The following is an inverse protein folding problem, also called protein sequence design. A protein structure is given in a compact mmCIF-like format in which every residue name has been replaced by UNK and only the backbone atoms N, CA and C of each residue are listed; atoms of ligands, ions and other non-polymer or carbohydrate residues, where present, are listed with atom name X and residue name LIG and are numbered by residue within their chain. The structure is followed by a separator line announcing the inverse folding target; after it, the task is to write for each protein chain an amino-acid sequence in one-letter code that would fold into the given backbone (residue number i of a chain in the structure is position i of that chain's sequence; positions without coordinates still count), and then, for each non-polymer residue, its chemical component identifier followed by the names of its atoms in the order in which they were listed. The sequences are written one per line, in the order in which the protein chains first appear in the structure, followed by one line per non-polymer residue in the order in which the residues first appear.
data_IF_780792749975
#
_entry.id   IF_780792749975
#
_cell.length_a   1.000
_cell.length_b   1.000
_cell.length_c   1.000
_cell.angle_alpha   90.00
_cell.angle_beta   90.00
_cell.angle_gamma   90.00
#
_symmetry.space_group_name_H-M   'P 1'
#
loop_
_entity.id
_entity.type
_entity.pdbx_description
1 polymer ?
#
# COMPACT_ATOMS: atom_id res chain seq x y z
N UNK A 1 -28.93 13.38 -7.71
CA UNK A 1 -27.74 12.79 -7.93
C UNK A 1 -28.31 11.89 -9.35
N UNK A 2 -27.56 12.35 -10.48
CA UNK A 2 -27.92 11.82 -11.72
C UNK A 2 -26.96 10.54 -12.02
N UNK A 3 -27.36 9.86 -12.95
CA UNK A 3 -26.46 9.00 -13.53
C UNK A 3 -25.46 9.64 -14.45
N UNK A 4 -24.09 9.17 -13.87
CA UNK A 4 -23.22 9.31 -14.49
C UNK A 4 -22.18 10.75 -13.76
N UNK A 5 -23.15 10.89 -12.40
CA UNK A 5 -22.47 11.57 -11.77
C UNK A 5 -20.98 11.08 -10.98
N UNK A 6 -19.91 11.80 -10.72
CA UNK A 6 -18.69 11.40 -10.27
C UNK A 6 -18.37 12.35 -8.71
N UNK A 7 -18.63 11.68 -7.58
CA UNK A 7 -18.49 12.73 -6.59
C UNK A 7 -17.38 12.60 -5.84
N UNK A 8 -16.15 13.66 -6.37
CA UNK A 8 -14.70 13.54 -5.88
C UNK A 8 -14.37 14.67 -4.43
N UNK A 9 -14.21 13.72 -3.44
CA UNK A 9 -13.77 13.82 -2.00
C UNK A 9 -12.28 13.12 -1.65
N UNK A 10 -11.58 14.11 -0.31
CA UNK A 10 -10.12 13.64 -0.22
C UNK A 10 -9.96 12.83 0.96
N UNK A 11 -11.36 12.83 1.13
CA UNK A 11 -10.95 11.42 2.67
C UNK A 11 -11.69 10.29 2.38
N UNK A 12 -11.10 9.09 2.78
CA UNK A 12 -11.38 7.98 2.73
C UNK A 12 -13.15 8.28 4.08
N UNK A 13 -13.08 8.75 4.82
CA UNK A 13 -14.07 8.53 5.58
C UNK A 13 -15.66 9.53 4.97
N UNK A 14 -15.19 10.49 4.30
CA UNK A 14 -15.88 11.10 3.11
C UNK A 14 -16.52 10.36 2.50
N UNK A 15 -15.75 9.62 1.53
CA UNK A 15 -15.81 9.22 0.64
C UNK A 15 -17.05 7.99 1.28
N UNK A 16 -16.83 7.46 1.88
CA UNK A 16 -17.87 6.20 2.55
C UNK A 16 -18.94 7.01 3.59
N UNK A 17 -19.02 8.27 3.81
CA UNK A 17 -19.95 9.16 4.24
C UNK A 17 -21.17 9.31 3.21
N UNK A 18 -20.27 9.40 2.51
CA UNK A 18 -21.46 10.37 0.56
C UNK A 18 -21.70 8.80 0.31
N UNK A 19 -21.12 7.95 0.07
CA UNK A 19 -21.63 6.83 -0.67
C UNK A 19 -22.90 6.54 0.09
N UNK A 20 -23.11 6.12 1.63
CA UNK A 20 -24.17 6.04 2.47
C UNK A 20 -24.94 6.98 2.52
N UNK A 21 -24.93 7.83 2.04
CA UNK A 21 -25.68 9.24 1.62
C UNK A 21 -26.37 9.24 0.31
N UNK A 22 -25.80 9.20 -0.71
CA UNK A 22 -26.32 8.70 -1.81
C UNK A 22 -27.40 7.92 -1.73
N UNK A 23 -27.14 6.51 -1.52
CA UNK A 23 -27.72 5.27 -1.20
C UNK A 23 -29.06 5.32 -0.27
N UNK A 24 -28.89 5.95 0.38
CA UNK A 24 -29.94 5.76 1.50
C UNK A 24 -31.02 6.70 1.03
N UNK A 25 -30.50 8.11 0.27
CA UNK A 25 -31.61 8.97 -0.17
C UNK A 25 -31.70 9.24 -1.79
N UNK A 26 -31.40 8.24 -3.02
CA UNK A 26 -31.45 7.95 -4.05
C UNK A 26 -31.93 6.81 -4.32
N UNK A 27 -32.38 6.53 -5.14
CA UNK A 27 -32.48 5.06 -5.80
C UNK A 27 -31.03 4.56 -6.68
N UNK A 28 -29.82 5.30 -6.66
CA UNK A 28 -28.32 5.15 -7.23
C UNK A 28 -27.70 4.28 -6.44
N UNK A 29 -27.04 3.03 -7.10
CA UNK A 29 -26.02 2.85 -6.04
C UNK A 29 -24.84 3.29 -6.68
N UNK A 30 -23.36 3.26 -5.92
CA UNK A 30 -22.66 3.97 -5.37
C UNK A 30 -21.06 3.05 -5.79
N UNK A 31 -20.05 3.26 -6.34
CA UNK A 31 -19.23 2.58 -6.90
C UNK A 31 -18.37 3.48 -6.10
N UNK A 32 -17.10 3.18 -5.37
CA UNK A 32 -15.80 3.69 -4.63
C UNK A 32 -14.64 3.74 -5.36
N UNK A 33 -13.76 4.56 -5.65
CA UNK A 33 -12.38 4.09 -5.98
C UNK A 33 -11.77 5.35 -5.49
N UNK A 34 -10.88 4.55 -4.87
CA UNK A 34 -9.73 5.28 -3.78
C UNK A 34 -8.34 4.99 -3.84
N UNK A 35 -7.31 5.28 -3.26
CA UNK A 35 -5.94 5.12 -3.91
C UNK A 35 -5.39 4.30 -3.23
N UNK A 36 -5.99 3.64 -2.44
CA UNK A 36 -5.21 1.81 -1.32
C UNK A 36 -5.89 1.23 -1.52
N UNK A 37 -7.08 1.20 -2.82
CA UNK A 37 -7.88 -0.08 -2.61
C UNK A 37 -6.77 -0.85 -3.90
N UNK A 38 -7.00 -1.83 -4.19
CA UNK A 38 -6.05 -2.92 -5.15
C UNK A 38 -6.53 -2.36 -6.52
N UNK A 39 -5.57 -2.55 -6.89
CA UNK A 39 -5.93 -2.29 -8.77
C UNK A 39 -7.01 -3.11 -9.40
N UNK A 40 -7.00 -4.15 -9.20
CA UNK A 40 -8.01 -4.70 -9.70
C UNK A 40 -9.17 -4.43 -9.12
N UNK A 41 -9.49 -4.48 -7.84
CA UNK A 41 -10.76 -3.56 -7.44
C UNK A 41 -11.32 -2.71 -8.10
N UNK A 42 -10.39 -1.60 -7.81
CA UNK A 42 -10.16 -0.20 -9.10
C UNK A 42 -10.97 -0.72 -10.44
N UNK A 43 -10.34 -1.20 -11.21
CA UNK A 43 -10.31 -1.47 -12.11
C UNK A 43 -11.93 -2.77 -12.33
N UNK A 44 -12.46 -2.60 -11.41
CA UNK A 44 -13.76 -4.08 -11.29
C UNK A 44 -14.59 -2.68 -10.94
N UNK A 45 -14.48 -2.08 -10.07
CA UNK A 45 -15.40 -0.79 -9.43
C UNK A 45 -15.62 0.12 -10.90
N UNK A 46 -14.42 0.12 -11.55
CA UNK A 46 -14.72 0.85 -12.93
C UNK A 46 -15.50 0.30 -14.16
N UNK A 47 -15.64 -0.65 -14.14
CA UNK A 47 -16.38 -1.87 -15.02
C UNK A 47 -17.80 -1.43 -14.77
N UNK A 48 -17.84 -1.95 -13.41
CA UNK A 48 -19.51 -1.97 -12.95
C UNK A 48 -20.03 -0.41 -13.06
N UNK A 49 -19.54 0.72 -13.25
CA UNK A 49 -19.65 2.51 -13.37
C UNK A 49 -19.67 2.32 -14.42
N UNK A 50 -18.99 2.00 -15.56
CA UNK A 50 -19.14 1.96 -16.76
C UNK A 50 -19.97 1.28 -17.82
N UNK A 51 -20.51 0.21 -16.95
CA UNK A 51 -21.65 -0.96 -17.63
C UNK A 51 -23.12 -0.11 -17.36
N UNK A 52 -23.96 -0.20 -18.75
CA UNK A 52 -25.11 0.36 -18.22
C UNK A 52 -25.76 -1.06 -17.57
N UNK A 53 -27.21 -1.00 -17.05
CA UNK A 53 -27.84 -1.87 -16.32
C UNK A 53 -27.45 -2.85 -14.77
N UNK A 54 -26.63 -2.12 -14.47
CA UNK A 54 -26.14 -2.02 -13.62
C UNK A 54 -26.80 -1.80 -12.09
N UNK A 55 -27.20 -0.39 -12.20
CA UNK A 55 -27.51 0.32 -11.54
C UNK A 55 -26.79 1.06 -10.69
N UNK A 56 -25.20 1.05 -10.50
CA UNK A 56 -24.49 1.37 -10.56
C UNK A 56 -24.01 2.74 -11.36
N UNK A 57 -24.85 3.82 -11.02
CA UNK A 57 -25.09 4.60 -11.67
C UNK A 57 -24.11 6.29 -11.69
N UNK A 58 -23.81 6.07 -10.32
CA UNK A 58 -22.54 7.28 -8.98
C UNK A 58 -21.80 6.63 -8.73
N UNK A 59 -20.62 7.43 -9.19
CA UNK A 59 -19.13 7.18 -9.12
C UNK A 59 -18.73 8.17 -7.28
N UNK A 60 -18.17 7.51 -6.52
CA UNK A 60 -17.42 8.16 -5.61
C UNK A 60 -16.18 8.25 -5.10
N UNK A 61 -15.15 9.10 -5.45
CA UNK A 61 -13.60 9.01 -5.89
C UNK A 61 -12.90 9.70 -5.06
N UNK A 62 -11.81 9.66 -4.76
CA UNK A 62 -10.62 10.36 -4.66
C UNK A 62 -9.95 10.67 -5.84
N UNK A 63 -8.70 11.98 -5.37
CA UNK A 63 -7.60 12.30 -6.54
C UNK A 63 -7.06 10.84 -7.57
N UNK A 64 -7.30 9.88 -6.46
CA UNK A 64 -7.10 8.45 -7.89
C UNK A 64 -7.47 8.66 -8.86
N UNK A 65 -8.88 9.06 -9.20
CA UNK A 65 -9.18 8.48 -10.64
C UNK A 65 -8.62 10.28 -11.79
N UNK A 66 -7.84 10.75 -11.22
CA UNK A 66 -7.36 11.98 -11.73
C UNK A 66 -6.42 11.11 -13.42
N UNK A 67 -6.44 9.96 -12.79
CA UNK A 67 -5.32 8.77 -14.05
C UNK A 67 -5.54 7.62 -13.71
N UNK A 68 -4.87 6.25 -14.77
CA UNK A 68 -4.73 5.13 -14.75
C UNK A 68 -6.36 4.14 -14.73
N UNK A 69 -7.30 5.12 -14.98
CA UNK A 69 -8.66 4.47 -15.59
C UNK A 69 -9.39 5.19 -16.83
N UNK A 70 -10.33 4.06 -17.18
CA UNK A 70 -11.31 4.44 -18.10
C UNK A 70 -12.56 4.69 -17.55
N UNK A 71 -12.73 5.90 -17.25
CA UNK A 71 -14.54 5.81 -16.73
C UNK A 71 -15.43 6.79 -17.90
N UNK A 72 -16.35 6.70 -17.80
CA UNK A 72 -17.55 7.13 -18.69
C UNK A 72 -18.18 8.36 -17.49
N UNK A 73 -17.69 9.47 -17.45
CA UNK A 73 -18.18 10.18 -16.12
C UNK A 73 -18.71 11.57 -17.29
N UNK A 74 -20.07 11.63 -16.80
CA UNK A 74 -20.74 12.77 -16.98
C UNK A 74 -20.46 14.07 -16.79
N UNK A 75 -20.49 14.32 -15.20
CA UNK A 75 -20.10 15.37 -14.98
C UNK A 75 -19.44 14.77 -13.49
N UNK A 76 -18.80 15.98 -13.27
CA UNK A 76 -17.44 15.78 -12.06
C UNK A 76 -18.05 16.87 -10.64
N UNK A 77 -18.04 16.70 -10.08
CA UNK A 77 -19.00 17.20 -8.53
C UNK A 77 -17.29 17.42 -7.36
N UNK A 78 -17.27 18.17 -7.20
CA UNK A 78 -16.00 18.21 -5.82
C UNK A 78 -16.77 18.65 -4.45
N UNK A 79 -16.81 17.50 -3.74
CA UNK A 79 -17.34 17.65 -2.46
C UNK A 79 -16.32 18.72 -1.68
N UNK A 80 -15.35 18.59 -1.41
CA UNK A 80 -14.22 19.75 -1.45
C UNK A 80 -13.22 20.26 -2.16
N UNK A 81 -12.41 21.01 -1.83
CA UNK A 81 -11.04 21.89 -2.77
C UNK A 81 -10.34 22.00 -1.98
N UNK A 82 -9.83 21.55 -0.81
CA UNK A 82 -8.64 20.78 -0.22
C UNK A 82 -8.55 19.86 0.42
N UNK A 83 -7.37 19.71 0.60
CA UNK A 83 -6.71 17.93 0.98
C UNK A 83 -5.88 18.35 2.54
N UNK A 84 -6.77 17.32 3.37
CA UNK A 84 -5.79 17.35 4.90
C UNK A 84 -4.43 16.53 4.67
N UNK A 85 -3.44 17.30 4.63
CA UNK A 85 -1.88 16.11 4.42
C UNK A 85 -1.40 15.63 5.86
N UNK A 86 -1.27 14.27 5.55
CA UNK A 86 -0.60 13.23 6.75
C UNK A 86 0.49 13.90 7.05
N UNK A 87 0.38 14.87 8.80
CA UNK A 87 1.08 15.40 9.84
C UNK A 87 0.63 16.38 10.12
N UNK A 88 -0.44 17.31 9.57
CA UNK A 88 -0.47 18.79 9.08
C UNK A 88 -2.10 18.52 9.73
N UNK A 89 -2.36 19.67 10.82
CA UNK A 89 -3.48 19.92 11.64
C UNK A 89 -4.74 20.78 10.24
N UNK A 90 -3.88 21.30 9.34
CA UNK A 90 -4.52 22.05 8.11
C UNK A 90 -4.69 21.44 7.24
N UNK A 91 -5.90 21.92 6.38
CA UNK A 91 -6.07 21.30 5.11
C UNK A 91 -5.71 22.88 4.39
N UNK A 92 -4.97 21.73 3.04
CA UNK A 92 -4.13 22.47 1.63
C UNK A 92 -5.32 22.56 1.00
N UNK A 93 -5.17 23.84 -0.04
CA UNK A 93 -6.16 23.73 -1.16
C UNK A 93 -5.16 23.00 -2.15
N UNK A 94 -6.42 22.64 -2.90
CA UNK A 94 -5.75 21.53 -4.01
C UNK A 94 -5.03 22.47 -5.27
N UNK A 95 -4.16 22.23 -5.82
CA UNK A 95 -3.30 23.00 -6.84
C UNK A 95 -4.39 22.80 -8.18
N UNK A 96 -4.63 24.09 -8.70
CA UNK A 96 -5.40 23.85 -10.14
C UNK A 96 -5.15 22.85 -11.16
N UNK A 97 -3.99 22.54 -11.01
CA UNK A 97 -3.37 21.25 -12.27
C UNK A 97 -4.20 20.08 -11.71
N UNK A 98 -4.31 20.05 -10.49
CA UNK A 98 -5.18 18.86 -9.94
C UNK A 98 -6.52 18.86 -10.43
N UNK A 99 -7.08 20.00 -10.25
CA UNK A 99 -8.53 19.79 -10.21
C UNK A 99 -9.10 19.87 -11.56
N UNK A 100 -7.96 20.28 -12.52
CA UNK A 100 -8.32 20.57 -14.03
C UNK A 100 -7.96 18.72 -14.40
N UNK A 101 -7.07 18.49 -13.82
CA UNK A 101 -6.70 16.18 -14.17
C UNK A 101 -7.95 15.88 -14.14
N UNK A 102 -8.88 16.45 -12.58
CA UNK A 102 -9.78 15.49 -12.05
C UNK A 102 -11.04 15.96 -13.29
N UNK A 103 -11.21 16.99 -12.79
CA UNK A 103 -12.60 17.38 -13.73
C UNK A 103 -12.27 16.92 -15.29
N UNK A 104 -11.07 17.45 -16.29
CA UNK A 104 -11.21 16.62 -17.41
C UNK A 104 -11.60 15.66 -17.62
N UNK A 105 -12.24 14.53 -16.25
CA UNK A 105 -12.67 13.18 -16.47
C UNK A 105 -13.53 13.47 -17.19
N UNK A 106 -14.94 14.09 -16.94
CA UNK A 106 -15.85 14.38 -17.33
C UNK A 106 -16.04 14.51 -18.80
N UNK A 107 -16.76 13.85 -19.48
CA UNK A 107 -17.02 14.35 -21.20
C UNK A 107 -15.72 14.05 -21.94
N UNK A 108 -15.41 12.57 -21.86
CA UNK A 108 -14.19 12.69 -22.85
C UNK A 108 -14.92 11.94 -24.31
N UNK A 109 -14.09 12.86 -25.16
CA UNK A 109 -14.52 12.62 -26.84
C UNK A 109 -14.78 11.19 -26.93
N UNK A 110 -15.98 10.81 -27.71
CA UNK A 110 -16.30 8.87 -28.04
C UNK A 110 -16.58 8.50 -26.78
N UNK A 111 -17.32 9.00 -25.56
CA UNK A 111 -17.60 8.31 -24.27
C UNK A 111 -18.98 8.53 -24.80
N UNK A 112 -20.44 7.83 -23.56
CA UNK A 112 -21.61 8.83 -24.09
C UNK A 112 -21.69 10.05 -23.24
N UNK A 113 -20.86 10.63 -23.31
CA UNK A 113 -21.58 11.86 -22.57
C UNK A 113 -20.39 12.94 -23.34
N UNK A 114 -20.48 13.69 -24.75
CA UNK A 114 -19.99 14.60 -24.87
C UNK A 114 -19.46 16.35 -24.72
N UNK A 115 -20.20 16.30 -23.47
CA UNK A 115 -19.81 17.73 -23.07
C UNK A 115 -19.84 17.38 -21.31
N UNK A 116 -18.81 17.81 -20.67
CA UNK A 116 -18.48 17.98 -19.32
C UNK A 116 -18.53 19.24 -18.59
N UNK A 117 -18.98 19.60 -17.70
CA UNK A 117 -18.93 21.13 -16.93
C UNK A 117 -18.15 20.91 -16.11
N UNK A 118 -16.62 21.67 -15.81
CA UNK A 118 -15.55 22.30 -14.96
C UNK A 118 -15.62 23.50 -14.88
N UNK A 119 -15.11 23.93 -13.92
CA UNK A 119 -14.46 25.47 -13.41
C UNK A 119 -13.32 25.88 -14.32
N UNK A 120 -13.39 27.12 -14.79
CA UNK A 120 -12.26 27.33 -15.53
C UNK A 120 -11.34 28.04 -14.99
N UNK A 121 -9.49 27.62 -14.82
CA UNK A 121 -8.92 28.14 -14.07
C UNK A 121 -7.20 28.33 -14.66
N UNK A 122 -6.78 29.15 -14.93
CA UNK A 122 -5.56 29.32 -15.84
C UNK A 122 -4.26 28.02 -15.20
N UNK A 123 -3.79 27.19 -16.38
CA UNK A 123 -2.73 26.46 -15.69
C UNK A 123 -1.05 27.32 -15.84
N UNK A 124 -0.27 27.26 -15.30
CA UNK A 124 0.82 27.27 -15.40
C UNK A 124 2.09 26.72 -15.69
N UNK A 125 2.75 26.14 -16.66
CA UNK A 125 3.81 26.01 -17.03
C UNK A 125 4.48 24.99 -15.80
N UNK A 126 4.78 23.75 -16.10
CA UNK A 126 5.57 23.39 -14.94
C UNK A 126 7.43 24.18 -14.88
N UNK A 127 7.48 24.74 -14.02
CA UNK A 127 8.78 25.48 -14.37
C UNK A 127 10.17 24.38 -14.23
N UNK A 128 10.12 23.06 -13.44
CA UNK A 128 11.25 22.61 -13.47
C UNK A 128 10.35 20.67 -13.11
N UNK A 129 11.83 20.37 -13.48
CA UNK A 129 11.36 18.66 -13.33
C UNK A 129 12.87 17.97 -12.04
N UNK A 130 11.80 17.03 -11.70
CA UNK A 130 12.45 16.20 -10.15
C UNK A 130 13.59 15.21 -11.01
N UNK A 131 14.23 15.23 -10.28
CA UNK A 131 15.24 13.96 -10.59
C UNK A 131 15.67 13.58 -9.46
N UNK A 132 16.07 11.78 -9.47
CA UNK A 132 16.11 10.95 -8.34
C UNK A 132 17.28 9.93 -8.79
N UNK A 133 18.41 9.95 -7.76
CA UNK A 133 19.55 9.80 -7.57
C UNK A 133 19.84 8.33 -7.89
N UNK A 134 19.73 7.60 -8.73
CA UNK A 134 20.14 6.10 -9.22
C UNK A 134 20.63 5.31 -8.09
N UNK A 135 20.71 3.93 -8.15
CA UNK A 135 21.74 3.23 -6.97
C UNK A 135 23.26 3.38 -7.26
N UNK A 136 23.57 3.56 -8.96
CA UNK A 136 25.03 4.08 -8.72
C UNK A 136 25.51 5.03 -8.19
N UNK A 137 24.81 5.95 -8.13
CA UNK A 137 25.43 7.39 -7.59
C UNK A 137 25.06 7.12 -6.45
N UNK A 138 24.45 6.64 -5.35
CA UNK A 138 24.05 6.27 -4.43
C UNK A 138 25.83 5.53 -3.89
N UNK A 139 26.15 4.16 -4.53
CA UNK A 139 27.03 3.80 -4.47
C UNK A 139 28.42 4.71 -4.46
N UNK A 140 28.60 4.63 -5.58
CA UNK A 140 29.75 5.70 -6.00
C UNK A 140 29.82 7.00 -4.66
N UNK A 141 28.86 7.67 -4.83
CA UNK A 141 29.03 8.68 -3.02
C UNK A 141 29.35 7.86 -2.10
N UNK A 142 28.98 7.14 -1.67
CA UNK A 142 28.78 6.12 -0.11
C UNK A 142 30.44 6.24 -0.54
N UNK A 143 30.92 5.28 -1.06
CA UNK A 143 32.15 4.64 -1.49
C UNK A 143 33.09 6.17 -1.17
N UNK A 144 32.90 7.35 -2.01
CA UNK A 144 33.38 8.48 -1.49
C UNK A 144 33.58 9.01 -0.14
N UNK A 145 32.61 8.97 0.71
CA UNK A 145 32.07 9.54 1.96
C UNK A 145 33.07 8.57 2.56
N UNK A 146 33.22 7.47 2.40
CA UNK A 146 34.28 6.03 2.81
C UNK A 146 35.78 6.91 3.16
N UNK A 147 36.27 6.84 1.29
CA UNK A 147 37.16 7.56 1.70
C UNK A 147 37.95 8.75 2.21
N UNK A 148 36.97 9.65 2.51
CA UNK A 148 37.12 10.97 3.11
C UNK A 148 36.87 10.62 4.44
N UNK A 149 36.21 9.47 5.30
CA UNK A 149 36.17 9.27 6.91
C UNK A 149 36.78 8.07 6.89
N UNK A 150 37.88 7.69 6.34
CA UNK A 150 38.90 6.59 6.22
C UNK A 150 39.46 7.27 8.07
N UNK A 151 39.58 7.65 8.49
CA UNK A 151 40.17 7.78 9.82
C UNK A 151 39.49 7.63 11.01
N UNK A 152 38.27 7.24 10.71
CA UNK A 152 36.38 7.23 11.76
C UNK A 152 36.03 5.67 10.75
N UNK A 153 36.03 4.52 11.07
CA UNK A 153 35.48 2.91 10.99
C UNK A 153 34.57 2.91 11.69
N UNK A 154 34.40 3.36 13.00
CA UNK A 154 32.82 3.24 13.67
C UNK A 154 31.82 4.48 12.48
N UNK A 155 32.01 5.31 12.58
CA UNK A 155 31.37 6.21 11.22
C UNK A 155 30.99 5.43 10.00
N UNK A 156 31.82 4.93 9.26
CA UNK A 156 31.81 4.06 8.22
C UNK A 156 30.50 2.96 8.50
N UNK A 157 30.59 2.06 9.30
CA UNK A 157 29.90 1.37 9.50
C UNK A 157 28.45 1.03 9.95
N UNK A 158 28.47 2.60 10.77
CA UNK A 158 27.45 2.82 11.37
C UNK A 158 25.72 3.46 10.27
N UNK A 159 26.57 3.72 8.96
CA UNK A 159 26.21 5.07 8.11
C UNK A 159 25.02 4.33 7.50
N UNK A 160 23.95 5.20 8.05
CA UNK A 160 22.21 4.90 7.86
C UNK A 160 22.41 5.51 5.84
N UNK A 161 21.68 4.57 5.12
CA UNK A 161 21.03 4.82 4.14
C UNK A 161 20.43 6.43 3.72
N UNK A 162 20.26 6.61 4.63
CA UNK A 162 18.82 7.29 4.62
C UNK A 162 20.07 8.65 5.20
N UNK A 163 20.86 8.40 6.14
CA UNK A 163 22.29 9.74 5.80
C UNK A 163 23.06 9.98 4.77
N UNK A 164 22.67 8.46 4.10
CA UNK A 164 23.71 9.07 2.64
C UNK A 164 22.61 9.46 1.54
N UNK A 165 21.67 9.62 1.82
CA UNK A 165 20.62 10.33 0.90
C UNK A 165 20.41 11.58 1.27
N UNK A 166 20.37 11.93 2.36
CA UNK A 166 20.40 13.56 3.04
C UNK A 166 21.82 13.92 2.86
N UNK A 167 22.60 13.51 2.91
CA UNK A 167 24.47 13.79 2.22
C UNK A 167 24.55 14.34 0.91
N UNK A 168 23.41 13.34 0.71
CA UNK A 168 23.82 13.53 -1.27
C UNK A 168 22.72 14.26 -1.59
N UNK A 169 21.32 14.76 -1.31
CA UNK A 169 20.45 16.00 -1.36
C UNK A 169 21.34 17.40 -1.21
N UNK A 170 22.30 17.31 0.12
CA UNK A 170 22.85 18.63 0.51
C UNK A 170 24.12 18.68 -0.18
N UNK A 171 24.48 17.95 -0.77
CA UNK A 171 26.11 18.18 -1.83
C UNK A 171 25.48 18.19 -3.08
N UNK A 172 24.20 17.55 -3.60
CA UNK A 172 23.86 17.87 -4.95
C UNK A 172 23.56 18.75 -5.40
N UNK A 173 24.04 19.30 -7.00
CA UNK A 173 24.40 20.23 -7.90
C UNK A 173 23.40 20.13 -9.27
N UNK A 174 21.88 20.15 -9.45
CA UNK A 174 21.38 20.43 -10.25
C UNK A 174 21.04 21.63 -11.24
N UNK A 175 21.08 21.22 -12.25
CA UNK A 175 20.86 22.73 -13.38
C UNK A 175 19.36 23.68 -13.39
N UNK A 176 19.48 24.31 -13.65
CA UNK A 176 18.22 25.64 -13.69
C UNK A 176 16.92 24.31 -13.54
N UNK A 177 16.66 24.03 -14.72
CA UNK A 177 15.46 22.99 -14.55
C UNK A 177 15.27 21.49 -14.22
N UNK A 178 16.08 21.24 -13.52
CA UNK A 178 15.75 20.36 -12.25
C UNK A 178 15.78 20.81 -10.71
N UNK A 179 14.89 19.59 -10.19
CA UNK A 179 15.30 20.04 -8.91
C UNK A 179 15.59 18.55 -8.09
N UNK A 180 16.30 18.13 -7.18
CA UNK A 180 16.17 16.86 -6.13
C UNK A 180 14.75 16.60 -5.65
N UNK A 181 14.19 14.85 -6.05
CA UNK A 181 13.08 14.82 -5.94
C UNK A 181 12.85 14.87 -4.28
N UNK A 182 12.00 14.56 -3.98
CA UNK A 182 11.71 14.50 -2.08
C UNK A 182 11.65 13.28 -1.75
N UNK A 183 12.70 12.56 -0.89
CA UNK A 183 13.06 11.12 -0.35
C UNK A 183 12.72 10.84 1.17
N UNK A 184 11.09 11.32 1.13
CA UNK A 184 10.29 11.42 2.71
C UNK A 184 10.45 9.52 2.58
N UNK A 185 9.06 9.23 1.72
CA UNK A 185 9.10 7.87 1.34
C UNK A 185 10.08 6.44 1.58
N UNK A 186 11.14 6.93 1.12
CA UNK A 186 12.43 6.04 0.67
C UNK A 186 13.06 6.08 1.99
N UNK A 187 13.04 7.70 2.69
CA UNK A 187 14.16 7.62 3.89
C UNK A 187 13.35 6.91 5.20
N UNK A 188 11.90 7.28 5.02
CA UNK A 188 11.06 6.35 5.50
C UNK A 188 11.33 4.75 5.67
N UNK A 189 11.40 4.31 5.26
CA UNK A 189 12.21 2.83 4.71
C UNK A 189 13.21 2.40 5.01
N UNK A 190 14.20 3.33 4.53
CA UNK A 190 15.65 3.22 4.38
C UNK A 190 15.77 3.21 6.05
N UNK A 191 15.58 4.05 6.72
CA UNK A 191 15.27 4.01 8.66
C UNK A 191 14.50 2.71 8.85
N UNK A 192 13.65 2.48 8.48
CA UNK A 192 12.77 0.95 9.14
C UNK A 192 13.69 -0.55 8.73
N UNK A 193 14.58 -0.31 7.87
CA UNK A 193 15.42 -1.63 7.04
C UNK A 193 16.76 -1.16 8.03
N UNK A 194 17.20 -0.32 8.36
CA UNK A 194 18.51 -0.01 9.08
C UNK A 194 19.08 -1.47 10.07
N UNK A 195 17.71 -1.96 11.15
CA UNK A 195 19.07 -3.10 11.78
C UNK A 195 18.74 -3.62 11.18
N UNK A 196 18.25 -4.34 9.46
CA UNK A 196 18.24 -5.93 8.88
C UNK A 196 20.17 -5.45 9.09
N UNK A 197 20.94 -7.26 9.11
CA UNK A 197 22.27 -6.97 9.06
C UNK A 197 22.50 -7.57 7.42
N UNK A 198 23.66 -7.51 6.84
CA UNK A 198 23.49 -8.49 5.78
C UNK A 198 22.98 -7.84 4.66
N UNK A 199 22.45 -7.05 4.59
CA UNK A 199 21.99 -6.04 3.06
C UNK A 199 22.73 -5.40 2.75
N UNK A 200 23.35 -5.68 1.60
CA UNK A 200 24.06 -4.50 0.95
C UNK A 200 23.38 -3.70 0.77
N UNK A 201 24.68 -2.71 0.46
CA UNK A 201 23.17 -1.02 -0.12
C UNK A 201 23.16 -0.74 -1.50
N UNK A 202 22.99 -1.69 -1.98
CA UNK A 202 22.30 -1.98 -3.14
C UNK A 202 20.71 -2.72 -2.91
N UNK A 203 21.48 -3.33 -2.42
CA UNK A 203 19.43 -4.18 -1.90
C UNK A 203 19.21 -3.25 -1.35
N UNK A 204 19.48 -2.50 -0.05
CA UNK A 204 18.93 -1.49 1.18
C UNK A 204 18.02 -0.58 0.12
N UNK A 205 18.69 -0.21 -0.87
CA UNK A 205 18.23 0.68 -1.96
C UNK A 205 17.13 0.44 -2.59
N UNK A 206 17.32 -0.73 -3.31
CA UNK A 206 16.04 -1.37 -3.55
C UNK A 206 14.83 -1.72 -3.51
N UNK A 207 15.21 -2.54 -1.95
CA UNK A 207 14.18 -2.60 -1.26
C UNK A 207 13.48 -1.32 -0.56
N UNK A 208 14.32 -0.16 -0.54
CA UNK A 208 13.52 1.10 0.13
C UNK A 208 12.32 2.17 -1.12
N UNK A 209 13.06 1.33 -2.09
CA UNK A 209 11.86 1.98 -2.96
C UNK A 209 10.66 1.43 -3.37
N UNK A 210 10.33 0.01 -2.24
CA UNK A 210 9.45 -0.71 -2.56
C UNK A 210 8.10 0.36 -2.46
N UNK A 211 6.86 -0.19 -3.58
CA UNK A 211 5.45 0.58 -3.48
C UNK A 211 4.47 0.23 -2.50
N UNK A 212 5.26 0.51 -1.06
CA UNK A 212 4.42 0.55 0.06
C UNK A 212 4.22 1.61 0.37
N UNK A 213 3.16 1.88 1.40
CA UNK A 213 3.16 3.17 2.22
C UNK A 213 3.60 3.03 3.45
N UNK A 214 4.80 4.01 3.83
CA UNK A 214 5.80 3.42 4.92
C UNK A 214 4.68 4.36 6.26
N UNK A 215 3.47 4.77 6.05
CA UNK A 215 2.85 4.92 7.69
C UNK A 215 2.18 4.05 8.07
N UNK A 216 1.78 2.61 7.28
CA UNK A 216 1.48 1.42 7.40
C UNK A 216 2.09 0.31 8.35
N UNK A 217 1.71 0.34 9.56
CA UNK A 217 2.85 -0.28 10.83
C UNK A 217 2.50 -1.92 9.82
N UNK A 218 1.71 -2.47 9.45
CA UNK A 218 1.56 -3.53 8.73
C UNK A 218 2.45 -4.20 7.55
N UNK A 219 2.34 -2.84 7.21
CA UNK A 219 3.71 -3.05 5.29
C UNK A 219 5.19 -2.85 5.73
N UNK A 220 5.51 -1.85 6.69
CA UNK A 220 6.61 -1.69 6.91
C UNK A 220 7.12 -2.62 7.96
N UNK A 221 5.97 -3.41 9.05
CA UNK A 221 6.37 -4.60 9.79
C UNK A 221 6.75 -6.06 8.49
N UNK A 222 5.79 -5.98 7.53
CA UNK A 222 6.04 -6.87 6.56
C UNK A 222 7.88 -7.05 6.01
N UNK A 223 7.97 -5.89 5.55
CA UNK A 223 9.44 -5.56 4.40
C UNK A 223 10.22 -5.85 5.28
N UNK A 224 10.01 -5.17 6.83
CA UNK A 224 11.26 -5.41 7.75
C UNK A 224 11.79 -7.06 7.88
N UNK A 225 10.57 -7.95 7.93
CA UNK A 225 10.52 -9.44 8.33
C UNK A 225 11.30 -10.23 6.75
N UNK A 226 11.31 -9.62 5.90
CA UNK A 226 11.26 -10.05 4.43
C UNK A 226 12.26 -9.78 4.32
N UNK A 227 12.71 -8.84 4.64
CA UNK A 227 14.12 -8.04 4.36
C UNK A 227 15.45 -8.88 5.35
N UNK A 228 15.08 -9.25 6.46
CA UNK A 228 15.69 -9.91 7.22
C UNK A 228 15.88 -11.41 6.92
N UNK A 229 14.77 -11.81 6.20
CA UNK A 229 14.94 -13.53 6.02
C UNK A 229 16.03 -13.01 4.67
N UNK A 230 15.54 -12.19 3.72
CA UNK A 230 16.34 -12.72 2.45
C UNK A 230 18.06 -12.14 2.68
N UNK A 231 18.12 -11.07 3.40
CA UNK A 231 19.64 -10.97 3.86
C UNK A 231 20.17 -12.23 5.00
N UNK A 232 19.35 -13.47 5.50
CA UNK A 232 19.96 -13.97 6.17
C UNK A 232 19.79 -15.52 5.16
N UNK A 233 19.58 -15.12 3.98
CA UNK A 233 19.57 -16.53 3.14
C UNK A 233 18.58 -16.92 3.22
N UNK A 234 17.73 -16.99 3.85
CA UNK A 234 16.84 -18.12 4.56
C UNK A 234 15.51 -17.60 3.86
N UNK A 235 14.58 -18.64 3.72
CA UNK A 235 13.20 -18.74 2.74
C UNK A 235 12.14 -17.95 3.35
N UNK A 236 11.73 -17.00 2.39
CA UNK A 236 11.03 -15.91 2.58
C UNK A 236 9.16 -16.39 2.90
N UNK A 237 8.80 -16.47 3.99
CA UNK A 237 7.53 -16.92 4.15
C UNK A 237 6.33 -15.41 4.28
N UNK A 238 5.67 -15.81 3.81
CA UNK A 238 4.11 -14.42 4.17
C UNK A 238 3.42 -14.28 5.68
N UNK A 239 3.47 -15.60 6.28
CA UNK A 239 3.29 -15.97 7.35
C UNK A 239 2.39 -14.72 8.03
N UNK A 240 1.54 -14.69 7.50
CA UNK A 240 0.32 -13.44 7.65
C UNK A 240 -1.00 -14.38 7.92
N UNK A 241 -1.70 -13.95 9.00
CA UNK A 241 -3.10 -14.40 9.09
C UNK A 241 -4.04 -14.42 8.00
N UNK A 242 -5.09 -15.07 7.78
CA UNK A 242 -6.15 -14.11 6.98
C UNK A 242 -7.14 -14.80 7.21
N UNK A 243 -7.85 -13.87 7.50
CA UNK A 243 -9.82 -13.68 8.28
C UNK A 243 -9.81 -15.53 6.99
N UNK A 244 -10.79 -15.94 7.73
CA UNK A 244 -11.61 -16.96 6.92
C UNK A 244 -12.12 -16.46 5.68
N UNK A 245 -12.51 -17.19 4.89
CA UNK A 245 -13.37 -17.16 3.51
C UNK A 245 -14.60 -16.55 3.93
N UNK A 246 -14.66 -15.58 2.97
CA UNK A 246 -16.07 -15.26 2.92
C UNK A 246 -16.05 -14.62 4.21
N UNK A 247 -15.40 -13.96 5.12
CA UNK A 247 -15.67 -12.74 6.22
C UNK A 247 -15.81 -11.67 5.38
N UNK A 248 -16.76 -10.79 6.09
CA UNK A 248 -16.64 -9.69 5.81
C UNK A 248 -16.59 -8.49 6.65
N UNK A 249 -15.56 -7.60 6.34
CA UNK A 249 -15.19 -6.46 7.45
C UNK A 249 -16.17 -5.82 7.53
N UNK A 250 -16.74 -6.13 9.22
CA UNK A 250 -18.24 -5.03 10.27
C UNK A 250 -17.71 -3.92 10.16
N UNK A 251 -16.34 -3.05 10.47
CA UNK A 251 -15.54 -1.68 10.50
C UNK A 251 -14.86 -1.71 9.30
N UNK A 252 -14.60 -0.09 9.28
CA UNK A 252 -13.48 0.44 8.42
C UNK A 252 -12.33 0.30 8.71
N UNK A 253 -12.06 -0.18 9.79
CA UNK A 253 -10.55 -0.69 10.46
C UNK A 253 -10.43 -1.89 9.87
N UNK A 254 -11.29 -2.69 9.46
CA UNK A 254 -11.31 -4.01 9.57
C UNK A 254 -11.01 -3.63 7.75
N UNK A 255 -11.73 -3.39 7.51
CA UNK A 255 -11.99 -3.10 5.69
C UNK A 255 -10.13 -2.66 4.83
N UNK A 256 -9.98 -1.87 6.24
CA UNK A 256 -8.27 -1.20 5.45
C UNK A 256 -7.89 -1.80 5.81
N UNK A 257 -7.43 -2.99 7.06
CA UNK A 257 -6.57 -3.93 7.23
C UNK A 257 -6.59 -5.35 6.48
N UNK A 258 -8.00 -5.56 5.70
CA UNK A 258 -7.81 -6.13 4.54
C UNK A 258 -7.14 -5.79 3.03
N UNK A 259 -7.20 -4.51 3.10
CA UNK A 259 -6.86 -3.66 1.86
C UNK A 259 -4.86 -3.52 2.47
N UNK A 260 -4.45 -3.76 3.27
CA UNK A 260 -3.41 -4.16 4.14
C UNK A 260 -2.59 -5.09 3.64
N UNK A 261 -3.30 -6.35 4.00
CA UNK A 261 -3.12 -7.56 4.07
C UNK A 261 -2.80 -8.12 2.78
N UNK A 262 -3.38 -7.49 1.45
CA UNK A 262 -3.89 -7.26 -0.23
C UNK A 262 -1.97 -6.88 -0.53
N UNK A 263 -1.78 -5.94 -0.13
CA UNK A 263 -0.60 -5.06 -0.26
C UNK A 263 0.75 -5.54 0.68
N UNK A 264 0.40 -6.23 1.78
CA UNK A 264 2.15 -7.46 2.05
C UNK A 264 1.70 -8.34 0.77
N UNK A 265 0.86 -8.80 0.37
CA UNK A 265 1.04 -10.08 -0.87
C UNK A 265 1.41 -9.72 -1.94
N UNK A 266 1.03 -8.01 -2.35
CA UNK A 266 1.58 -7.17 -3.86
C UNK A 266 3.03 -7.22 -3.29
N UNK A 267 3.46 -7.03 -1.94
CA UNK A 267 5.03 -6.87 -1.62
C UNK A 267 5.69 -8.28 -1.59
N UNK A 268 5.12 -9.20 -1.45
CA UNK A 268 5.49 -10.22 -1.46
C UNK A 268 6.12 -10.54 -2.75
N UNK A 269 5.10 -10.28 -3.42
CA UNK A 269 5.23 -10.75 -5.35
C UNK A 269 6.57 -9.57 -5.46
N UNK A 270 6.45 -8.42 -5.03
CA UNK A 270 7.47 -7.59 -6.04
C UNK A 270 8.78 -7.86 -5.06
N UNK A 271 8.93 -7.74 -3.96
CA UNK A 271 10.26 -8.97 -4.19
C UNK A 271 10.90 -10.08 -4.35
N UNK A 272 9.95 -10.74 -4.95
CA UNK A 272 10.15 -11.99 -5.53
C UNK A 272 10.36 -11.94 -6.84
N UNK A 273 10.17 -11.01 -7.54
CA UNK A 273 10.71 -10.47 -8.75
C UNK A 273 11.93 -9.88 -8.93
N UNK A 274 12.17 -9.20 -7.92
CA UNK A 274 13.32 -8.38 -7.67
C UNK A 274 14.37 -8.84 -7.23
N UNK A 275 14.39 -9.91 -6.47
CA UNK A 275 15.32 -10.64 -5.96
C UNK A 275 15.46 -12.27 -5.96
N UNK A 276 15.51 -12.79 -7.71
CA UNK A 276 15.50 -13.83 -7.85
C UNK A 276 16.30 -14.67 -7.72
N UNK A 277 18.04 -14.10 -7.23
CA UNK A 277 19.30 -15.01 -6.95
C UNK A 277 18.75 -15.98 -5.57
N UNK A 278 18.04 -16.28 -4.71
CA UNK A 278 17.55 -17.61 -4.17
C UNK A 278 16.30 -17.91 -4.20
N UNK A 279 16.09 -19.09 -3.92
CA UNK A 279 15.26 -20.02 -3.81
C UNK A 279 14.04 -19.55 -2.63
N UNK A 280 14.38 -18.36 -2.22
CA UNK A 280 13.84 -17.77 -0.61
C UNK A 280 12.18 -17.29 -0.88
N UNK A 281 11.75 -16.80 -2.09
CA UNK A 281 10.20 -16.60 -2.29
C UNK A 281 8.99 -17.73 -2.77
N UNK A 282 9.31 -18.88 -2.67
CA UNK A 282 8.58 -20.10 -3.37
C UNK A 282 7.21 -19.94 -2.66
N UNK A 283 6.67 -19.12 -1.95
CA UNK A 283 5.08 -19.00 -1.92
C UNK A 283 4.38 -17.98 -2.70
N UNK A 284 5.39 -18.33 -3.90
CA UNK A 284 4.67 -16.73 -5.34
C UNK A 284 3.36 -17.57 -5.45
N UNK A 285 2.45 -18.70 -5.94
CA UNK A 285 1.29 -19.29 -5.81
C UNK A 285 0.22 -19.16 -4.42
N UNK A 286 1.01 -19.42 -3.41
CA UNK A 286 0.01 -18.94 -1.88
C UNK A 286 -0.07 -17.49 -2.30
N UNK A 287 0.57 -16.71 -2.71
CA UNK A 287 0.76 -15.36 -2.58
C UNK A 287 -0.87 -14.80 -3.54
N UNK A 288 -0.83 -15.72 -4.72
CA UNK A 288 -1.70 -15.23 -5.93
C UNK A 288 -2.62 -15.30 -5.11
N UNK A 289 -2.99 -16.84 -4.97
CA UNK A 289 -4.23 -16.97 -4.52
C UNK A 289 -4.95 -16.60 -3.29
N UNK A 290 -4.28 -16.09 -2.68
CA UNK A 290 -4.73 -15.28 -1.17
C UNK A 290 -5.06 -13.79 -1.63
N UNK A 291 -4.67 -13.21 -2.41
CA UNK A 291 -4.36 -12.14 -3.36
C UNK A 291 -5.92 -12.07 -3.96
N UNK A 292 -6.25 -13.12 -4.38
CA UNK A 292 -7.30 -13.00 -5.27
C UNK A 292 -8.67 -13.36 -4.79
N UNK A 293 -8.35 -14.33 -3.10
CA UNK A 293 -9.64 -14.14 -1.97
C UNK A 293 -9.67 -12.74 -1.61
N UNK A 294 -8.60 -12.33 -0.76
CA UNK A 294 -8.71 -11.10 0.14
C UNK A 294 -9.54 -9.78 -1.03
N UNK A 295 -9.07 -9.78 -2.58
CA UNK A 295 -9.91 -9.05 -3.76
C UNK A 295 -10.98 -9.10 -3.52
N UNK A 296 -11.31 -10.39 -3.91
CA UNK A 296 -13.20 -10.61 -3.64
C UNK A 296 -14.01 -10.52 -2.38
N UNK A 297 -13.36 -10.72 -1.03
CA UNK A 297 -14.08 -10.25 -0.03
C UNK A 297 -13.85 -8.51 0.03
N UNK A 298 -12.78 -8.18 -0.40
CA UNK A 298 -13.19 -6.52 -0.53
C UNK A 298 -13.97 -5.97 -1.70
N UNK A 299 -14.10 -6.60 -3.00
CA UNK A 299 -15.27 -6.21 -3.67
C UNK A 299 -16.65 -6.72 -2.97
N UNK A 300 -16.78 -7.60 -2.55
CA UNK A 300 -17.89 -7.69 -1.90
C UNK A 300 -18.64 -6.92 -0.19
N UNK A 301 -17.33 -6.51 -0.13
CA UNK A 301 -17.91 -5.61 1.43
C UNK A 301 -17.98 -4.42 0.04
N UNK A 302 -17.20 -4.24 -0.59
CA UNK A 302 -17.79 -2.81 -1.14
C UNK A 302 -19.32 -2.54 -1.90
N UNK A 303 -19.90 -3.67 -2.19
CA UNK A 303 -21.32 -3.52 -2.43
C UNK A 303 -22.56 -3.34 -1.21
N UNK A 304 -21.55 -3.66 -0.03
CA UNK A 304 -22.59 -3.53 1.25
C UNK A 304 -22.18 -2.42 1.60
N UNK A 305 -23.71 -1.92 2.61
CA UNK A 305 -23.14 -0.56 3.65
C UNK A 305 -22.00 -0.91 4.71
N UNK A 306 -20.96 -0.52 4.63
CA UNK A 306 -20.04 -0.57 5.52
C UNK A 306 -20.61 0.13 6.69
N UNK A 307 -20.32 -0.12 7.46
CA UNK A 307 -20.30 1.06 9.08
C UNK A 307 -19.60 1.77 9.02
N UNK A 308 -19.55 3.33 9.78
CA UNK A 308 -18.36 3.92 9.13
C UNK A 308 -18.05 4.48 10.73
N UNK A 309 -18.71 3.88 12.07
CA UNK A 309 -18.40 4.10 12.91
C UNK A 309 -16.99 3.43 13.77
N UNK A 310 -16.18 4.14 14.33
CA UNK A 310 -14.94 3.90 15.07
C UNK A 310 -14.08 5.12 15.31
N UNK A 311 -13.47 5.62 16.46
CA UNK A 311 -12.18 6.30 16.26
C UNK A 311 -11.32 6.08 16.28
N UNK A 312 -10.14 6.56 15.72
CA UNK A 312 -8.81 6.45 15.55
C UNK A 312 -7.84 6.08 16.90
N UNK A 313 -8.46 4.59 17.17
CA UNK A 313 -7.41 4.20 18.20
C UNK A 313 -7.19 2.82 17.60
N UNK A 314 -6.23 2.71 17.05
CA UNK A 314 -4.94 1.27 17.05
C UNK A 314 -4.67 0.59 18.23
N UNK A 315 -5.93 -0.81 18.42
CA UNK A 315 -5.57 -1.95 19.27
C UNK A 315 -4.73 -2.59 18.30
N UNK A 316 -3.67 -2.70 18.64
CA UNK A 316 -2.75 -3.67 18.09
C UNK A 316 -3.40 -4.75 18.73
N UNK A 317 -3.36 -5.95 18.27
CA UNK A 317 -3.51 -7.16 18.90
C UNK A 317 -2.42 -7.83 19.76
N UNK A 318 -2.66 -8.29 20.54
CA UNK A 318 -1.90 -9.15 21.51
C UNK A 318 -1.71 -10.26 21.00
N UNK A 319 -1.11 -10.90 20.23
CA UNK A 319 -0.49 -12.33 20.36
C UNK A 319 0.55 -12.43 19.37
N UNK A 320 1.46 -12.08 19.28
CA UNK A 320 2.56 -12.38 18.21
C UNK A 320 3.63 -13.44 19.07
N UNK A 321 3.34 -14.61 19.06
CA UNK A 321 4.46 -15.23 19.71
C UNK A 321 5.28 -15.90 18.82
N UNK A 322 5.13 -16.01 17.23
CA UNK A 322 6.16 -16.05 16.49
C UNK A 322 7.43 -14.79 16.18
N UNK A 323 6.84 -13.79 16.21
CA UNK A 323 8.19 -12.93 16.30
C UNK A 323 8.85 -12.88 17.29
N UNK A 324 8.44 -13.18 18.44
CA UNK A 324 9.66 -13.48 19.63
C UNK A 324 10.41 -14.72 19.60
N UNK A 325 9.66 -15.54 18.76
CA UNK A 325 10.44 -16.82 18.43
C UNK A 325 11.71 -16.50 17.07
N UNK A 326 11.15 -16.24 16.26
CA UNK A 326 11.91 -15.51 15.29
C UNK A 326 13.31 -14.49 15.44
N UNK A 327 12.51 -13.23 16.32
CA UNK A 327 13.39 -12.73 17.08
C UNK A 327 14.52 -13.49 18.44
N UNK A 328 14.46 -14.32 18.80
CA UNK A 328 15.24 -15.64 19.51
C UNK A 328 15.86 -16.22 18.82
N UNK A 329 15.32 -16.91 17.71
CA UNK A 329 16.13 -17.42 16.84
C UNK A 329 17.17 -17.08 15.65
N UNK A 330 17.48 -15.69 15.16
CA UNK A 330 18.42 -14.76 14.85
C UNK A 330 19.32 -14.39 16.18
N UNK A 331 18.67 -14.40 17.19
CA UNK A 331 19.52 -14.12 18.45
C UNK A 331 20.78 -15.26 19.20
N UNK A 332 19.89 -16.19 18.86
CA UNK A 332 21.08 -17.99 19.27
C UNK A 332 22.36 -18.33 18.24
N UNK A 333 23.43 -17.92 19.36
CA UNK A 333 24.95 -18.44 18.66
C UNK A 333 25.53 -19.24 17.56
N UNK A 334 24.37 -20.38 17.45
CA UNK A 334 24.88 -21.57 16.91
C UNK A 334 23.40 -21.82 15.70
N UNK A 335 23.75 -21.32 14.90
CA UNK A 335 23.14 -21.59 13.30
C UNK A 335 22.32 -22.65 12.93
N UNK A 336 22.12 -23.43 13.98
CA UNK A 336 21.70 -24.87 13.46
C UNK A 336 20.43 -25.28 13.62
N UNK A 337 19.12 -24.75 14.41
CA UNK A 337 18.37 -25.16 15.14
C UNK A 337 17.14 -24.64 14.16
N UNK A 338 17.44 -23.79 13.17
CA UNK A 338 15.81 -23.22 12.20
C UNK A 338 14.89 -24.18 12.43
N UNK A 339 15.44 -24.91 11.38
CA UNK A 339 14.22 -26.50 11.02
C UNK A 339 13.61 -27.26 12.11
N UNK A 340 14.55 -27.84 13.26
CA UNK A 340 13.45 -28.40 14.45
C UNK A 340 12.73 -27.79 14.83
N UNK A 341 12.59 -26.21 15.55
CA UNK A 341 11.97 -25.43 15.42
C UNK A 341 10.15 -25.10 14.86
N UNK A 342 10.69 -25.57 13.65
CA UNK A 342 9.57 -25.08 12.79
C UNK A 342 8.56 -26.56 12.33
N UNK A 343 9.63 -27.76 12.69
CA UNK A 343 8.95 -28.77 12.12
C UNK A 343 7.41 -29.72 13.66
N UNK A 344 8.08 -29.17 14.64
CA UNK A 344 6.96 -29.95 15.98
C UNK A 344 5.78 -29.09 16.31
N UNK A 345 5.21 -28.32 15.34
CA UNK A 345 3.77 -28.04 15.45
C UNK A 345 2.64 -28.76 14.73
N UNK A 346 3.07 -30.15 14.59
CA UNK A 346 2.09 -30.54 13.80
C UNK A 346 1.01 -31.95 14.00
N UNK A 347 2.05 -32.04 15.18
CA UNK A 347 1.67 -33.90 15.71
C UNK A 347 1.07 -33.45 17.58
N UNK A 348 0.65 -32.62 17.93
CA UNK A 348 -0.05 -32.60 19.36
C UNK A 348 -1.33 -31.61 19.18
N UNK A 349 -2.65 -32.32 18.86
CA UNK A 349 -3.90 -32.14 19.07
C UNK A 349 -5.04 -33.36 18.42
N UNK A 350 -4.46 -34.34 18.57
CA UNK A 350 -5.34 -35.67 18.49
C UNK A 350 -5.45 -36.23 19.98
N UNK A 351 -7.11 -36.59 20.50
CA UNK A 351 -6.93 -37.10 21.62
C UNK A 351 -7.20 -36.45 23.05
N UNK A 352 -8.57 -36.24 22.58
CA UNK A 352 -9.59 -36.66 24.16
C UNK A 352 -11.00 -36.11 24.06
N UNK A 353 -12.43 -36.14 23.67
CA UNK A 353 -13.44 -36.47 24.31
C UNK A 353 -14.59 -36.81 22.97
N UNK A 354 -14.78 -38.57 24.08
CA UNK A 354 -15.61 -39.23 23.14
C UNK A 354 -16.67 -39.03 23.96
N UNK A 355 -18.01 -38.55 23.36
CA UNK A 355 -19.17 -38.69 23.63
C UNK A 355 -20.04 -39.32 22.40
N UNK A 356 -20.00 -40.98 22.96
CA UNK A 356 -21.18 -41.93 22.17
C UNK A 356 -22.56 -41.23 21.46
N UNK A 357 -22.61 -41.18 20.43
CA UNK A 357 -24.35 -41.55 19.20
C UNK A 357 -24.22 -42.96 18.74
N UNK A 358 -25.07 -43.90 19.37
CA UNK A 358 -25.16 -44.95 18.96
C UNK A 358 -26.33 -44.75 18.02
N UNK A 359 -27.08 -45.07 17.11
CA UNK A 359 -27.63 -45.73 16.07
C UNK A 359 -27.50 -46.17 14.38
N UNK A 360 -27.98 -47.69 14.31
CA UNK A 360 -28.13 -47.97 14.26
C UNK A 360 -28.72 -48.39 12.66
N UNK A 361 -28.24 -49.50 11.97
CA UNK A 361 -28.03 -50.28 10.58
C UNK A 361 -28.67 -49.51 9.20
#
# INVERSE_FOLDING_TARGET
MLSGDAVVAFSRKDIFSIKKEIESKTPHKCCVIYGSLPQETRAHQARLFNSEDTGYDVLVASDAVGMGLNLNIRRVVFHAVSKRTGGGRAAVKLPPTMLKQIGGRAGRHGKQWEYGEIMNTPLEPIPKAAIFPSVQHMQEFSNCLDETEADNPEGQERRRLAETFAAFADKAKVGDRYFLGTHDQHQALANALHPVENLTLKERYAISMAPINGRNTLLVRAIFLFATAHAAGLPVFINMQLPPKGTLPKSMTEFQTLCSKHNVLDLYRWMGVRFPSIECFTEKSVAEIQRVELESMINEALKRRIAVTGPDSISVPEHDTYSKKLLRALNSPSGGDVLDAIGQSGAAEEEEEGEGVEYML
#
